data_IF_135940915438
#
_entry.id   IF_135940915438
#
_cell.length_a   1.000
_cell.length_b   1.000
_cell.length_c   1.000
_cell.angle_alpha   90.00
_cell.angle_beta   90.00
_cell.angle_gamma   90.00
#
_symmetry.space_group_name_H-M   'P 1'
#
loop_
_entity.id
_entity.type
_entity.pdbx_description
1 polymer ?
#
# COMPACT_ATOMS: atom_id res chain seq x y z
N UNK A 1 43.40 -24.76 -3.03
CA UNK A 1 42.59 -25.56 -3.13
C UNK A 1 42.07 -25.87 -1.69
N UNK A 2 40.40 -25.43 -1.18
CA UNK A 2 39.89 -25.76 -2.35
C UNK A 2 38.40 -26.09 -1.11
N UNK A 3 37.50 -24.78 -0.86
CA UNK A 3 36.42 -24.63 -0.62
C UNK A 3 35.63 -25.67 -0.91
N UNK A 4 35.09 -26.53 -0.69
CA UNK A 4 33.97 -28.20 -1.33
C UNK A 4 32.70 -27.02 -0.69
N UNK A 5 32.11 -26.33 -2.03
CA UNK A 5 30.71 -25.96 -2.19
C UNK A 5 30.12 -27.05 -2.56
N UNK A 6 29.86 -28.43 -1.27
CA UNK A 6 29.07 -29.05 -0.94
C UNK A 6 27.46 -29.10 -1.71
N UNK A 7 27.30 -27.94 -1.31
CA UNK A 7 26.01 -27.71 -0.75
C UNK A 7 25.36 -26.55 -2.14
N UNK A 8 24.27 -26.73 -2.75
CA UNK A 8 23.53 -26.12 -3.89
C UNK A 8 22.90 -24.88 -3.09
N UNK A 9 22.62 -23.72 -3.72
CA UNK A 9 22.39 -22.05 -2.94
C UNK A 9 20.99 -22.68 -2.37
N UNK A 10 19.97 -23.74 -2.34
CA UNK A 10 18.85 -23.77 -2.21
C UNK A 10 19.13 -24.55 -0.62
N UNK A 11 19.95 -25.54 -0.91
CA UNK A 11 20.10 -26.58 0.21
C UNK A 11 20.98 -25.48 1.50
N UNK A 12 21.76 -24.69 0.88
CA UNK A 12 22.23 -23.97 2.00
C UNK A 12 20.96 -22.37 2.43
N UNK A 13 19.99 -22.53 1.93
CA UNK A 13 18.88 -21.24 2.19
C UNK A 13 18.17 -22.37 3.26
N UNK A 14 17.66 -23.61 3.17
CA UNK A 14 16.84 -24.59 3.61
C UNK A 14 18.01 -24.62 4.90
N UNK A 15 19.17 -24.82 5.24
CA UNK A 15 19.72 -24.93 6.42
C UNK A 15 19.58 -23.69 7.20
N UNK A 16 19.65 -22.35 6.88
CA UNK A 16 19.45 -21.62 7.35
C UNK A 16 18.32 -21.22 7.83
N UNK A 17 17.32 -21.51 7.33
CA UNK A 17 15.59 -21.73 7.60
C UNK A 17 15.44 -22.21 8.71
N UNK A 18 15.81 -24.21 8.14
CA UNK A 18 16.26 -24.93 9.63
C UNK A 18 16.64 -24.79 10.89
N UNK A 19 18.03 -23.56 10.70
CA UNK A 19 18.39 -22.84 11.90
C UNK A 19 17.48 -22.27 12.85
N UNK A 20 17.47 -21.23 11.54
CA UNK A 20 16.10 -20.27 12.25
C UNK A 20 15.31 -20.42 13.47
N UNK A 21 14.45 -21.91 12.76
CA UNK A 21 13.46 -22.23 13.45
C UNK A 21 13.08 -23.12 14.41
N UNK A 22 14.62 -23.63 14.43
CA UNK A 22 15.20 -24.21 15.52
C UNK A 22 15.58 -23.24 17.10
N UNK A 23 16.13 -22.23 16.60
CA UNK A 23 16.95 -20.95 17.49
C UNK A 23 15.43 -20.29 18.10
N UNK A 24 14.35 -20.30 17.79
CA UNK A 24 13.42 -19.35 18.04
C UNK A 24 12.15 -20.90 18.48
N UNK A 25 12.39 -21.81 18.84
CA UNK A 25 11.81 -22.69 19.59
C UNK A 25 10.48 -22.92 18.51
N UNK A 26 10.94 -23.20 17.45
CA UNK A 26 9.66 -23.53 16.34
C UNK A 26 8.52 -22.55 15.96
N UNK A 27 8.69 -21.14 16.40
CA UNK A 27 7.86 -19.73 16.20
C UNK A 27 8.86 -19.43 14.74
N UNK A 28 7.56 -19.04 13.69
CA UNK A 28 7.93 -18.19 12.74
C UNK A 28 8.72 -16.48 13.02
N UNK A 29 9.57 -16.34 13.66
CA UNK A 29 10.32 -15.01 13.56
C UNK A 29 10.71 -14.46 12.39
N UNK A 30 10.35 -13.24 12.12
CA UNK A 30 11.18 -12.71 11.39
C UNK A 30 12.53 -13.09 11.14
N UNK A 31 12.77 -12.95 9.98
CA UNK A 31 14.65 -12.60 9.34
C UNK A 31 14.64 -12.02 8.52
N UNK A 32 15.99 -11.33 8.76
CA UNK A 32 16.56 -10.50 7.57
C UNK A 32 17.28 -11.57 7.03
N UNK A 33 18.04 -12.00 5.83
CA UNK A 33 19.69 -12.11 5.36
C UNK A 33 20.06 -11.38 4.33
N UNK A 34 20.99 -10.71 4.53
CA UNK A 34 21.85 -9.98 4.09
C UNK A 34 23.23 -10.96 3.66
N UNK A 35 23.25 -10.31 2.14
CA UNK A 35 24.28 -11.75 1.18
C UNK A 35 25.35 -10.26 0.76
N UNK A 36 26.22 -10.06 1.19
CA UNK A 36 27.98 -9.76 0.73
C UNK A 36 28.32 -10.44 -0.14
N UNK A 37 28.45 -9.74 -1.46
CA UNK A 37 29.93 -10.27 -2.07
C UNK A 37 30.15 -8.83 -2.75
N UNK A 38 31.57 -8.80 -3.32
CA UNK A 38 32.55 -8.15 -4.28
C UNK A 38 31.25 -7.03 -5.03
N UNK A 39 30.34 -7.78 -5.73
CA UNK A 39 29.47 -6.38 -6.72
C UNK A 39 28.20 -6.49 -6.47
N UNK A 40 27.90 -7.33 -5.06
CA UNK A 40 26.27 -7.19 -4.94
C UNK A 40 26.41 -7.24 -3.21
N UNK A 41 25.31 -6.36 -2.59
CA UNK A 41 24.53 -6.13 -1.63
C UNK A 41 23.02 -6.05 -1.47
N UNK A 42 22.66 -7.50 -0.88
CA UNK A 42 20.96 -8.08 -1.34
C UNK A 42 20.91 -8.08 0.08
N UNK A 43 19.51 -7.77 0.32
CA UNK A 43 18.81 -7.75 2.04
C UNK A 43 17.63 -8.71 1.20
N UNK A 44 16.94 -9.48 1.90
CA UNK A 44 15.85 -10.86 1.74
C UNK A 44 15.34 -10.60 3.02
N UNK A 45 14.34 -10.18 3.25
CA UNK A 45 13.21 -10.50 4.58
C UNK A 45 12.21 -11.57 4.83
N UNK A 46 12.31 -12.37 5.08
CA UNK A 46 11.22 -13.64 5.24
C UNK A 46 10.70 -13.48 6.51
N UNK A 47 9.47 -13.69 5.77
CA UNK A 47 8.60 -13.88 6.99
C UNK A 47 7.92 -12.14 7.68
N UNK A 48 8.16 -10.89 6.48
CA UNK A 48 8.09 -9.86 6.76
C UNK A 48 8.55 -9.15 7.68
N UNK A 49 9.74 -9.21 8.09
CA UNK A 49 10.60 -8.58 9.17
C UNK A 49 11.09 -7.27 8.99
N UNK A 50 9.74 -6.07 9.54
CA UNK A 50 10.00 -4.66 9.29
C UNK A 50 11.45 -3.86 9.32
N UNK A 51 11.78 -3.16 8.70
CA UNK A 51 12.13 -1.94 8.91
C UNK A 51 11.96 -1.02 8.17
N UNK A 52 12.17 0.41 9.58
CA UNK A 52 12.39 1.09 9.27
C UNK A 52 13.01 1.91 10.86
N UNK A 53 14.41 1.58 11.24
CA UNK A 53 15.12 2.44 11.75
C UNK A 53 16.37 2.48 11.13
N UNK A 54 16.95 4.14 11.38
CA UNK A 54 17.94 3.89 12.27
C UNK A 54 18.57 5.83 12.17
N UNK A 55 18.92 6.15 13.53
CA UNK A 55 20.57 7.18 12.98
C UNK A 55 21.23 6.97 14.86
N UNK A 56 20.43 6.14 15.63
CA UNK A 56 21.57 5.64 17.02
C UNK A 56 20.51 4.69 18.17
N UNK A 57 20.04 3.92 17.11
CA UNK A 57 18.80 3.58 18.23
C UNK A 57 19.37 2.29 19.27
N UNK A 58 19.72 3.26 20.66
CA UNK A 58 19.50 1.75 21.72
C UNK A 58 18.06 1.15 22.31
N UNK A 59 16.98 1.22 21.24
CA UNK A 59 16.09 0.54 21.55
C UNK A 59 15.21 0.29 20.37
N UNK A 60 14.36 -0.97 19.94
CA UNK A 60 13.69 -0.92 18.99
C UNK A 60 12.52 -0.04 19.05
N UNK A 61 12.34 0.60 18.36
CA UNK A 61 10.51 1.14 18.19
C UNK A 61 9.67 0.78 17.69
N UNK A 62 8.52 0.13 18.23
CA UNK A 62 7.55 -0.16 17.45
C UNK A 62 6.76 0.73 16.48
N UNK A 63 5.86 0.13 15.67
CA UNK A 63 4.98 0.73 15.09
C UNK A 63 4.41 1.91 15.36
N UNK A 64 3.79 1.64 17.02
CA UNK A 64 3.10 2.69 17.43
C UNK A 64 3.95 3.67 18.09
N UNK A 65 5.07 3.51 18.14
CA UNK A 65 5.91 4.59 19.04
C UNK A 65 6.64 5.25 17.84
N UNK A 66 7.17 4.56 16.53
CA UNK A 66 7.40 5.76 15.28
C UNK A 66 6.21 6.62 15.07
N UNK A 67 4.90 5.83 14.93
CA UNK A 67 3.84 6.94 14.82
C UNK A 67 3.66 8.24 15.73
N UNK A 68 3.44 7.38 17.17
CA UNK A 68 3.65 8.45 18.27
C UNK A 68 4.79 10.13 18.35
N UNK A 69 5.69 9.53 17.65
CA UNK A 69 7.32 10.45 17.56
C UNK A 69 7.04 11.23 16.18
N UNK A 70 5.70 11.07 15.52
CA UNK A 70 5.40 11.42 14.58
C UNK A 70 6.06 10.69 13.00
N UNK A 71 6.45 9.96 13.27
CA UNK A 71 7.43 8.94 11.73
C UNK A 71 6.05 8.19 11.27
N UNK A 72 5.92 8.71 10.64
CA UNK A 72 4.75 7.51 9.29
C UNK A 72 3.83 8.62 8.63
N UNK A 73 2.55 8.04 9.04
CA UNK A 73 1.29 8.02 8.53
C UNK A 73 0.07 8.21 9.48
N UNK A 74 -0.45 8.51 9.65
CA UNK A 74 -1.60 8.61 10.75
C UNK A 74 -3.39 8.47 10.39
N UNK A 75 -3.11 9.08 9.21
CA UNK A 75 -4.63 9.68 9.01
C UNK A 75 -4.34 9.74 7.37
N UNK A 76 -5.10 8.39 6.52
CA UNK A 76 -5.03 8.55 5.12
C UNK A 76 -6.06 8.70 4.73
N UNK A 77 -6.30 9.33 3.55
CA UNK A 77 -7.50 9.90 2.47
C UNK A 77 -7.45 9.06 1.78
N UNK A 78 -8.72 8.36 0.80
CA UNK A 78 -8.91 7.58 -0.34
C UNK A 78 -9.92 8.70 -0.73
N UNK A 79 -9.81 9.15 -2.58
CA UNK A 79 -10.54 9.73 -2.86
C UNK A 79 -11.39 8.32 -3.82
N UNK A 80 -12.93 8.25 -4.14
CA UNK A 80 -13.39 7.25 -4.32
C UNK A 80 -14.72 7.96 -5.13
N UNK A 81 -14.79 7.30 -6.55
CA UNK A 81 -15.79 7.72 -7.74
C UNK A 81 -16.87 6.76 -7.33
N UNK A 82 -16.82 5.82 -6.88
CA UNK A 82 -18.13 4.72 -6.87
C UNK A 82 -18.05 3.85 -7.96
N UNK A 83 -16.77 3.91 -9.02
CA UNK A 83 -16.32 3.13 -9.67
C UNK A 83 -15.93 1.45 -8.74
N UNK A 84 -16.25 0.77 -9.81
CA UNK A 84 -15.62 -0.30 -9.75
C UNK A 84 -13.89 -0.67 -9.36
N UNK A 85 -13.28 0.19 -10.18
CA UNK A 85 -11.99 -0.02 -9.89
C UNK A 85 -11.54 0.73 -8.61
N UNK A 86 -12.43 1.61 -8.55
CA UNK A 86 -12.13 2.60 -7.03
C UNK A 86 -12.46 1.55 -5.97
N UNK A 87 -13.41 0.63 -5.71
CA UNK A 87 -13.47 -0.52 -5.47
C UNK A 87 -12.85 -1.48 -5.15
N UNK A 88 -11.89 -1.85 -5.91
CA UNK A 88 -10.72 -2.53 -5.85
C UNK A 88 -9.68 -2.03 -5.21
N UNK A 89 -9.04 -0.70 -5.83
CA UNK A 89 -8.63 0.27 -5.19
C UNK A 89 -8.27 0.25 -3.59
N UNK A 90 -9.96 0.75 -2.81
CA UNK A 90 -10.55 0.16 -2.06
C UNK A 90 -10.05 -0.89 -0.99
N UNK A 91 -10.61 -1.84 -1.31
CA UNK A 91 -9.74 -3.26 -1.05
C UNK A 91 -8.67 -3.14 -0.59
N UNK A 92 -7.67 -3.29 -2.06
CA UNK A 92 -6.21 -3.24 -1.91
C UNK A 92 -6.25 -2.13 -0.47
N UNK A 93 -6.34 -0.72 -0.54
CA UNK A 93 -5.88 -0.01 0.98
C UNK A 93 -6.15 -0.69 1.88
N UNK A 94 -7.51 -0.92 2.54
CA UNK A 94 -7.89 -1.65 3.71
C UNK A 94 -6.85 -2.51 4.35
N UNK A 95 -6.28 -3.79 2.80
CA UNK A 95 -5.67 -4.47 3.49
C UNK A 95 -3.87 -4.41 3.74
N UNK A 96 -4.06 -3.23 2.70
CA UNK A 96 -2.43 -2.77 2.85
C UNK A 96 -2.14 -1.92 4.02
N UNK A 97 -3.02 -1.10 4.85
CA UNK A 97 -2.96 -0.39 5.40
C UNK A 97 -2.61 -0.73 7.13
N UNK A 98 -1.86 -0.62 7.72
CA UNK A 98 -1.85 -1.03 9.26
C UNK A 98 -3.36 -0.94 10.08
N UNK A 99 -3.72 -1.56 11.16
CA UNK A 99 -5.63 -1.41 11.72
C UNK A 99 -5.13 -0.20 12.09
N UNK A 100 -4.50 0.55 12.50
CA UNK A 100 -4.52 1.35 13.38
C UNK A 100 -4.53 2.87 12.83
N UNK A 101 -4.02 2.90 11.37
CA UNK A 101 -4.00 3.76 10.64
C UNK A 101 -5.28 4.43 10.59
N UNK A 102 -6.03 5.44 10.81
CA UNK A 102 -7.54 6.15 10.22
C UNK A 102 -7.51 6.18 8.65
N UNK A 103 -8.42 5.58 8.08
CA UNK A 103 -8.89 5.99 6.97
C UNK A 103 -10.22 6.77 6.77
N UNK A 104 -10.23 7.07 5.77
CA UNK A 104 -11.20 8.76 5.54
C UNK A 104 -11.28 8.07 3.53
N UNK A 105 -12.95 7.98 3.53
CA UNK A 105 -13.35 7.93 1.85
C UNK A 105 -13.43 9.36 1.71
N UNK A 106 -13.27 9.62 0.52
CA UNK A 106 -14.19 10.68 -0.26
C UNK A 106 -15.24 10.74 -1.39
N UNK A 107 -15.94 10.17 -1.33
CA UNK A 107 -17.11 9.95 -2.51
C UNK A 107 -16.47 11.12 -3.16
N UNK A 108 -16.19 10.65 -4.89
CA UNK A 108 -16.49 12.01 -5.67
C UNK A 108 -17.74 11.95 -6.28
N UNK A 109 -18.72 12.90 -6.45
CA UNK A 109 -19.73 13.12 -7.59
C UNK A 109 -18.97 13.08 -8.67
N UNK A 110 -18.95 12.27 -9.87
CA UNK A 110 -19.28 12.47 -10.99
C UNK A 110 -20.49 13.02 -11.08
N UNK A 111 -20.65 14.24 -12.09
CA UNK A 111 -21.51 15.07 -12.68
C UNK A 111 -22.48 13.90 -13.51
N UNK A 112 -23.55 13.62 -13.20
CA UNK A 112 -24.65 12.34 -14.21
C UNK A 112 -25.25 11.93 -12.98
N UNK A 113 -26.31 10.58 -13.78
CA UNK A 113 -26.98 9.60 -12.81
C UNK A 113 -26.68 8.49 -12.37
N UNK A 114 -24.97 8.01 -12.30
CA UNK A 114 -23.72 7.81 -11.62
C UNK A 114 -23.58 7.91 -10.37
N UNK A 115 -24.45 8.93 -10.03
CA UNK A 115 -24.39 9.45 -8.70
C UNK A 115 -24.97 8.53 -7.40
N UNK A 116 -26.37 7.58 -7.70
CA UNK A 116 -26.55 7.21 -7.14
C UNK A 116 -26.30 5.62 -7.13
N UNK A 117 -25.71 5.64 -8.17
CA UNK A 117 -24.64 3.75 -8.08
C UNK A 117 -23.74 4.21 -7.00
N UNK A 118 -22.81 4.99 -7.45
CA UNK A 118 -21.52 5.01 -6.76
C UNK A 118 -21.58 5.40 -5.39
N UNK A 119 -22.54 5.97 -4.81
CA UNK A 119 -22.92 6.00 -3.56
C UNK A 119 -23.44 4.84 -2.74
N UNK A 120 -23.55 3.92 -3.42
CA UNK A 120 -24.31 2.50 -3.19
C UNK A 120 -22.98 1.92 -3.13
N UNK A 121 -22.21 1.74 -4.02
CA UNK A 121 -20.84 0.84 -3.94
C UNK A 121 -19.53 1.45 -2.60
N UNK A 122 -19.59 2.92 -2.12
CA UNK A 122 -18.88 3.43 -1.22
C UNK A 122 -19.56 3.14 -0.10
N UNK A 123 -21.27 2.66 0.13
CA UNK A 123 -21.46 2.55 1.48
C UNK A 123 -21.08 0.98 1.83
N UNK A 124 -21.24 -0.22 0.63
CA UNK A 124 -21.11 -1.10 0.60
C UNK A 124 -19.35 -1.36 1.13
N UNK A 125 -18.75 -1.17 0.65
CA UNK A 125 -17.11 -0.69 0.42
C UNK A 125 -16.89 -0.58 2.39
N UNK A 126 -17.64 0.91 2.64
CA UNK A 126 -17.65 1.00 4.25
C UNK A 126 -18.67 0.06 5.39
N UNK A 127 -19.21 -1.10 4.95
CA UNK A 127 -19.99 -1.59 5.63
C UNK A 127 -18.92 -3.13 5.48
N UNK A 128 -18.15 -3.11 4.53
CA UNK A 128 -17.05 -4.09 4.45
C UNK A 128 -16.27 -4.20 5.00
N UNK A 129 -15.43 -2.81 5.26
CA UNK A 129 -14.33 -2.37 5.81
C UNK A 129 -14.44 -2.72 7.30
N UNK A 130 -16.27 -2.69 8.24
CA UNK A 130 -16.92 -2.48 9.44
C UNK A 130 -16.54 -3.88 9.83
N UNK A 131 -17.25 -4.82 8.74
CA UNK A 131 -17.13 -6.09 8.96
C UNK A 131 -15.64 -6.60 9.18
N UNK A 132 -14.60 -6.46 8.89
CA UNK A 132 -13.07 -7.11 9.33
C UNK A 132 -12.70 -6.17 10.20
N UNK A 133 -13.23 -5.59 11.39
CA UNK A 133 -12.79 -4.46 12.18
C UNK A 133 -12.27 -3.38 11.53
N UNK A 134 -12.12 -2.57 10.57
CA UNK A 134 -11.44 -1.47 10.07
C UNK A 134 -12.76 -0.19 10.59
N UNK A 135 -11.74 0.50 11.06
CA UNK A 135 -12.74 2.03 11.30
C UNK A 135 -12.57 2.58 10.19
N UNK A 136 -13.06 3.29 9.92
CA UNK A 136 -13.39 3.86 8.61
C UNK A 136 -14.41 5.37 8.76
N UNK A 137 -13.91 6.52 8.08
CA UNK A 137 -15.30 7.61 8.03
C UNK A 137 -15.26 8.09 6.93
N UNK A 138 -16.53 7.87 6.28
CA UNK A 138 -16.76 8.38 4.87
C UNK A 138 -17.35 9.67 5.02
N UNK A 139 -16.41 10.69 4.15
CA UNK A 139 -16.52 12.22 4.46
C UNK A 139 -17.76 12.43 3.18
N UNK A 140 -18.22 13.77 3.68
CA UNK A 140 -19.47 14.35 3.06
C UNK A 140 -18.56 15.71 2.95
N UNK A 141 -18.39 15.93 1.63
CA UNK A 141 -17.78 17.44 0.96
C UNK A 141 -18.86 17.80 -0.25
N UNK A 142 -19.50 18.80 0.19
CA UNK A 142 -20.73 19.36 -0.94
C UNK A 142 -20.27 19.84 -2.38
N UNK A 143 -18.72 19.88 -2.05
CA UNK A 143 -18.37 20.43 -3.14
C UNK A 143 -16.19 19.88 -3.55
N UNK A 144 -16.50 18.82 -3.87
CA UNK A 144 -15.25 17.64 -3.56
C UNK A 144 -14.40 18.24 -5.30
N UNK A 145 -14.11 19.73 -4.84
CA UNK A 145 -12.99 19.78 -6.11
C UNK A 145 -11.44 20.11 -5.51
N UNK A 146 -11.03 20.48 -6.39
CA UNK A 146 -8.87 20.20 -5.78
C UNK A 146 -8.69 21.46 -4.56
N UNK A 147 -9.43 22.63 -4.24
CA UNK A 147 -8.66 23.32 -3.02
C UNK A 147 -9.47 23.02 -1.92
N UNK A 148 -11.20 22.57 -2.50
CA UNK A 148 -12.28 21.91 -1.32
C UNK A 148 -11.50 21.06 -0.61
N UNK A 149 -10.90 20.09 -1.33
CA UNK A 149 -9.99 18.70 -0.84
C UNK A 149 -8.26 19.25 0.07
N UNK A 150 -8.33 20.13 -0.37
CA UNK A 150 -6.70 20.26 0.22
C UNK A 150 -6.83 21.24 0.86
N UNK A 151 -8.07 21.99 1.20
CA UNK A 151 -8.28 22.50 2.52
C UNK A 151 -8.46 21.83 3.66
N UNK A 152 -9.53 20.57 2.88
CA UNK A 152 -10.04 19.22 4.21
C UNK A 152 -8.92 18.51 4.40
N UNK A 153 -7.78 17.88 3.73
CA UNK A 153 -6.31 17.68 4.30
C UNK A 153 -6.37 18.16 5.50
N UNK A 154 -5.42 19.67 5.05
CA UNK A 154 -5.06 20.12 6.25
C UNK A 154 -6.05 20.19 7.55
N UNK A 155 -7.29 20.75 7.45
CA UNK A 155 -8.25 20.78 8.52
C UNK A 155 -8.03 19.94 9.70
N UNK A 156 -7.98 18.71 8.89
CA UNK A 156 -7.73 16.69 9.33
C UNK A 156 -6.86 16.32 9.35
N UNK A 157 -5.63 17.14 9.20
CA UNK A 157 -4.14 16.84 9.57
C UNK A 157 -4.35 15.63 8.82
N UNK A 158 -4.91 15.45 7.05
CA UNK A 158 -4.35 14.27 6.63
C UNK A 158 -2.52 14.10 6.31
N UNK A 159 -1.76 12.78 6.77
CA UNK A 159 -0.83 12.82 6.40
C UNK A 159 -0.24 12.31 4.57
N UNK A 160 -1.58 11.44 4.41
CA UNK A 160 -1.49 10.96 2.97
C UNK A 160 -2.86 10.93 2.50
N UNK A 161 -3.00 11.59 0.77
CA UNK A 161 -4.00 11.27 -0.02
C UNK A 161 -3.79 10.00 -1.06
N UNK A 162 -4.68 9.45 -1.39
CA UNK A 162 -4.51 8.17 -2.50
C UNK A 162 -5.52 8.75 -3.37
N UNK A 163 -5.07 9.52 -4.75
CA UNK A 163 -5.66 9.39 -5.82
C UNK A 163 -5.34 8.50 -7.23
N UNK A 164 -6.42 7.84 -7.22
CA UNK A 164 -6.67 6.73 -7.77
C UNK A 164 -6.52 7.10 -9.47
N UNK A 165 -6.09 7.00 -10.20
CA UNK A 165 -5.44 7.02 -11.90
C UNK A 165 -6.64 6.17 -12.92
N UNK A 166 -6.78 7.24 -13.95
CA UNK A 166 -7.94 6.49 -14.70
C UNK A 166 -6.94 5.22 -15.89
N UNK A 167 -7.55 4.24 -16.17
CA UNK A 167 -7.16 3.18 -16.40
C UNK A 167 -5.93 3.25 -17.85
N UNK A 168 -6.12 4.52 -18.48
CA UNK A 168 -5.82 4.52 -19.79
C UNK A 168 -4.40 4.76 -19.56
N UNK A 169 -3.52 5.19 -18.79
CA UNK A 169 -2.90 6.00 -18.61
C UNK A 169 -1.28 5.39 -19.05
N UNK A 170 -0.96 4.87 -20.44
CA UNK A 170 0.52 4.83 -20.40
C UNK A 170 1.13 5.86 -20.62
N UNK A 171 2.41 5.49 -19.99
CA UNK A 171 3.66 6.29 -19.96
C UNK A 171 3.88 7.37 -18.95
N UNK A 172 2.72 8.45 -18.64
CA UNK A 172 2.70 9.76 -18.15
C UNK A 172 1.44 9.86 -17.35
N UNK A 173 2.11 9.19 -15.77
CA UNK A 173 0.93 9.41 -14.64
C UNK A 173 0.29 10.68 -14.39
N UNK A 174 1.29 11.66 -14.77
CA UNK A 174 0.45 12.85 -14.41
C UNK A 174 -0.31 13.62 -15.36
N UNK A 175 0.00 13.40 -16.55
CA UNK A 175 -0.96 13.45 -17.74
C UNK A 175 -2.09 12.97 -17.50
N UNK A 176 -2.75 11.57 -16.57
CA UNK A 176 -3.42 11.35 -16.39
C UNK A 176 -4.63 11.93 -15.30
N UNK A 177 -4.10 12.99 -14.98
CA UNK A 177 -4.80 13.53 -13.94
C UNK A 177 -5.60 14.44 -14.56
N UNK A 178 -7.20 14.31 -13.76
CA UNK A 178 -7.87 15.62 -14.15
C UNK A 178 -7.65 16.72 -13.52
N UNK A 179 -7.93 17.79 -13.48
CA UNK A 179 -7.79 19.28 -12.78
C UNK A 179 -7.56 19.83 -11.44
N UNK A 180 -8.69 18.49 -10.97
CA UNK A 180 -8.77 18.36 -9.42
C UNK A 180 -7.06 17.60 -8.68
N UNK A 181 -7.32 16.25 -9.59
CA UNK A 181 -5.95 15.54 -9.15
C UNK A 181 -4.61 16.64 -9.37
N UNK A 182 -4.45 16.98 -10.20
CA UNK A 182 -3.71 18.03 -10.33
C UNK A 182 -3.33 19.00 -9.64
N UNK A 183 -4.44 19.99 -9.07
CA UNK A 183 -4.62 20.51 -8.06
C UNK A 183 -4.00 20.32 -6.11
N UNK A 184 -4.72 19.05 -6.54
CA UNK A 184 -4.00 18.43 -5.29
C UNK A 184 -2.84 17.52 -5.20
N UNK A 185 -2.35 17.53 -6.11
CA UNK A 185 -0.98 17.15 -6.31
C UNK A 185 0.23 18.24 -6.29
N UNK A 186 -0.09 19.50 -6.19
CA UNK A 186 1.07 20.90 -6.34
C UNK A 186 0.75 20.92 -4.83
N UNK A 187 -0.66 21.24 -4.56
CA UNK A 187 -1.35 22.34 -2.99
C UNK A 187 -1.40 21.39 -2.14
N UNK A 188 -1.08 19.82 -1.87
CA UNK A 188 -1.27 18.96 -0.92
C UNK A 188 -0.47 19.29 0.04
N UNK A 189 -0.67 19.46 1.07
CA UNK A 189 0.59 19.70 2.47
C UNK A 189 1.25 18.39 3.06
N UNK A 190 0.80 17.29 2.25
CA UNK A 190 1.00 15.84 2.64
C UNK A 190 1.30 15.07 1.44
N UNK A 191 2.07 13.75 1.61
CA UNK A 191 2.09 13.12 0.63
C UNK A 191 1.00 12.87 -0.17
N UNK A 192 0.97 12.85 -1.63
CA UNK A 192 0.33 12.17 -2.90
C UNK A 192 0.35 10.73 -3.59
N UNK A 193 -0.17 9.27 -3.32
CA UNK A 193 -0.21 9.03 -3.81
C UNK A 193 -0.63 8.25 -5.01
N UNK A 194 -0.32 8.49 -6.19
CA UNK A 194 -1.15 7.57 -7.36
C UNK A 194 -1.07 6.28 -7.88
N UNK A 195 -2.38 6.03 -7.35
CA UNK A 195 -2.73 4.37 -7.73
C UNK A 195 -3.49 4.13 -9.06
N UNK A 196 -2.55 3.81 -9.59
CA UNK A 196 -2.87 3.14 -11.44
C UNK A 196 -3.72 1.88 -10.81
N UNK A 197 -4.68 1.45 -11.91
CA UNK A 197 -5.24 0.17 -11.58
C UNK A 197 -5.08 -0.82 -11.98
N UNK A 198 -4.39 -1.93 -11.51
CA UNK A 198 -3.88 -2.52 -11.67
C UNK A 198 -4.04 -3.42 -13.28
N UNK A 199 -3.26 -3.44 -13.91
CA UNK A 199 -3.25 -3.92 -15.38
C UNK A 199 -3.50 -5.20 -15.49
N UNK A 200 -4.54 -5.78 -15.79
CA UNK A 200 -4.88 -7.22 -16.12
C UNK A 200 -4.26 -7.60 -17.13
N UNK A 201 -2.98 -8.56 -17.06
CA UNK A 201 -2.17 -9.32 -17.74
C UNK A 201 -3.73 -10.17 -18.72
N UNK A 202 -3.25 -9.27 -20.14
CA UNK A 202 -4.61 -10.50 -21.01
C UNK A 202 -3.98 -11.13 -21.63
N UNK A 203 -2.83 -11.90 -21.38
CA UNK A 203 -2.36 -13.35 -21.70
C UNK A 203 -1.88 -14.45 -20.49
N UNK A 204 -2.58 -15.05 -20.46
CA UNK A 204 -2.06 -16.39 -19.40
C UNK A 204 -1.15 -17.25 -20.46
N UNK A 205 0.08 -16.93 -20.12
CA UNK A 205 1.68 -17.78 -21.46
C UNK A 205 1.21 -19.46 -20.56
N UNK A 206 0.11 -19.69 -21.47
CA UNK A 206 0.38 -21.38 -21.29
C UNK A 206 1.86 -21.84 -21.23
N UNK A 207 2.71 -22.16 -20.33
CA UNK A 207 4.05 -22.61 -20.24
C UNK A 207 4.40 -24.11 -20.27
N UNK A 208 2.99 -24.43 -20.67
CA UNK A 208 3.27 -26.07 -21.08
C UNK A 208 4.18 -26.76 -21.74
N UNK A 209 5.53 -27.15 -22.14
CA UNK A 209 6.20 -27.79 -22.80
C UNK A 209 5.40 -28.95 -23.80
N UNK A 210 5.51 -28.60 -24.88
CA UNK A 210 4.92 -29.93 -25.68
C UNK A 210 5.79 -30.68 -25.88
N UNK A 211 5.91 -31.94 -25.23
CA UNK A 211 6.63 -33.13 -25.20
C UNK A 211 6.20 -33.46 -27.00
N UNK A 212 7.36 -33.21 -27.66
CA UNK A 212 7.31 -34.27 -28.85
C UNK A 212 8.48 -35.52 -29.05
#
# INVERSE_FOLDING_TARGET
MGASNKYTVDEQLEQIAFYWINLHGGDTAPLTVRILSRERDVYLDIAGGSRIPKISDRSARTVAELRAAGVGVDRVLLLHDGSRAHSDLFQAVVTLLDPEVALGVLPLSLTGAETTKGAVLVHEDAERAKKVGRGLTVLDLPKADGPAIVERLRQDQYGLVILPLAEESSSNLTGALDERGRYILEYAHCRVFLAPAPGIPQEVVDSTPSVS
#
